data_IF_097867443918
#
_entry.id   IF_097867443918
#
_cell.length_a   1.000
_cell.length_b   1.000
_cell.length_c   1.000
_cell.angle_alpha   90.00
_cell.angle_beta   90.00
_cell.angle_gamma   90.00
#
_symmetry.space_group_name_H-M   'P 1'
#
loop_
_entity.id
_entity.type
_entity.pdbx_description
1 polymer ?
#
# COMPACT_ATOMS: atom_id res chain seq x y z
N UNK A 1 15.38 12.76 8.60
CA UNK A 1 14.07 12.73 8.37
C UNK A 1 14.02 12.03 6.58
N UNK A 2 13.36 11.37 6.37
CA UNK A 2 13.80 10.46 4.88
C UNK A 2 12.36 11.48 4.03
N UNK A 3 13.40 11.85 3.12
CA UNK A 3 12.25 12.94 2.24
C UNK A 3 10.91 12.08 1.64
N UNK A 4 10.71 12.99 1.08
CA UNK A 4 9.43 12.54 0.07
C UNK A 4 9.79 12.22 -1.19
N UNK A 5 9.05 9.96 -1.11
CA UNK A 5 9.60 9.78 -2.23
C UNK A 5 10.89 8.65 -1.84
N UNK A 6 11.17 8.86 -1.01
CA UNK A 6 12.17 7.99 -0.73
C UNK A 6 11.76 6.49 -0.04
N UNK A 7 10.75 6.26 0.17
CA UNK A 7 9.97 4.77 0.29
C UNK A 7 9.59 4.07 -0.86
N UNK A 8 9.53 4.57 -1.54
CA UNK A 8 8.92 4.30 -3.13
C UNK A 8 10.35 3.56 -3.57
N UNK A 9 11.34 4.32 -3.58
CA UNK A 9 13.07 4.01 -4.05
C UNK A 9 13.40 2.72 -2.87
N UNK A 10 13.72 3.17 -1.97
CA UNK A 10 13.69 1.89 -1.28
C UNK A 10 12.83 0.33 -1.21
N UNK A 11 11.28 0.64 -1.88
CA UNK A 11 10.95 -0.61 -1.90
C UNK A 11 11.66 -1.43 -3.46
N UNK A 12 11.87 -0.73 -4.63
CA UNK A 12 12.30 -0.81 -5.64
C UNK A 12 13.63 -1.58 -5.17
N UNK A 13 14.52 -0.97 -4.49
CA UNK A 13 15.93 -1.21 -4.38
C UNK A 13 15.18 -2.76 -3.58
N UNK A 14 14.81 -2.83 -2.79
CA UNK A 14 14.36 -4.02 -1.75
C UNK A 14 13.96 -5.59 -2.51
N UNK A 15 13.27 -4.80 -3.73
CA UNK A 15 12.69 -6.10 -5.08
C UNK A 15 13.45 -6.39 -5.84
N UNK A 16 14.64 -5.63 -6.21
CA UNK A 16 15.73 -5.46 -7.15
C UNK A 16 16.36 -6.47 -6.28
N UNK A 17 16.90 -6.78 -4.94
CA UNK A 17 17.54 -7.99 -3.82
C UNK A 17 16.77 -8.91 -4.13
N UNK A 18 15.75 -9.35 -4.27
CA UNK A 18 14.60 -10.40 -4.44
C UNK A 18 14.69 -10.87 -5.43
N UNK A 19 14.94 -10.10 -6.80
CA UNK A 19 14.78 -11.05 -7.86
C UNK A 19 16.68 -11.28 -8.11
N UNK A 20 17.70 -10.30 -7.82
CA UNK A 20 18.92 -10.93 -7.87
C UNK A 20 19.21 -12.31 -7.04
N UNK A 21 18.58 -12.26 -6.06
CA UNK A 21 18.56 -13.86 -5.16
C UNK A 21 17.43 -15.33 -5.42
N UNK A 22 16.81 -14.39 -6.26
CA UNK A 22 15.96 -15.78 -6.51
C UNK A 22 14.55 -16.36 -5.10
N UNK A 23 14.36 -14.70 -4.70
CA UNK A 23 14.03 -14.94 -3.17
C UNK A 23 12.30 -14.02 -3.51
N UNK A 24 11.87 -14.14 -4.48
CA UNK A 24 10.22 -13.76 -5.12
C UNK A 24 10.11 -14.63 -6.74
N UNK A 25 8.77 -14.67 -6.64
CA UNK A 25 8.24 -14.98 -8.07
C UNK A 25 7.78 -13.89 -8.80
N UNK A 26 8.64 -12.65 -8.46
CA UNK A 26 8.78 -11.83 -9.39
C UNK A 26 10.17 -11.97 -10.64
N UNK A 27 10.11 -11.22 -12.36
CA UNK A 27 10.59 -11.37 -12.91
C UNK A 27 11.75 -9.77 -13.24
N UNK A 28 13.00 -9.68 -13.60
CA UNK A 28 13.70 -8.69 -13.83
C UNK A 28 12.69 -7.82 -14.72
N UNK A 29 12.26 -8.33 -15.70
CA UNK A 29 11.09 -7.59 -16.47
C UNK A 29 9.69 -6.98 -16.11
N UNK A 30 9.18 -7.63 -14.65
CA UNK A 30 8.13 -7.15 -14.08
C UNK A 30 8.94 -5.89 -12.97
N UNK A 31 9.87 -5.85 -12.20
CA UNK A 31 11.62 -4.70 -11.70
C UNK A 31 11.53 -3.74 -12.55
N UNK A 32 11.52 -4.41 -13.90
CA UNK A 32 11.89 -2.70 -15.19
C UNK A 32 10.69 -2.49 -15.19
N UNK A 33 9.22 -2.99 -15.66
CA UNK A 33 7.76 -2.47 -15.71
C UNK A 33 8.23 -1.42 -14.53
N UNK A 34 7.97 -1.90 -13.37
CA UNK A 34 7.72 -1.19 -12.60
C UNK A 34 8.24 0.34 -11.95
N UNK A 35 10.02 0.30 -12.64
CA UNK A 35 10.92 1.32 -12.72
C UNK A 35 10.23 2.35 -13.21
N UNK A 36 10.08 1.91 -14.77
CA UNK A 36 9.88 2.63 -15.40
C UNK A 36 8.27 3.96 -15.58
N UNK A 37 7.40 3.20 -14.76
CA UNK A 37 5.95 3.46 -14.15
C UNK A 37 5.98 3.44 -13.16
N UNK A 38 7.02 4.04 -12.61
CA UNK A 38 7.26 4.64 -10.80
C UNK A 38 6.38 5.57 -10.72
N UNK A 39 5.32 5.68 -10.18
CA UNK A 39 4.30 6.74 -9.92
C UNK A 39 5.00 8.16 -9.48
N UNK A 40 4.81 9.33 -9.49
CA UNK A 40 5.02 10.44 -8.93
C UNK A 40 5.09 10.58 -6.60
N UNK A 41 6.29 11.00 -6.46
CA UNK A 41 6.27 10.91 -5.35
C UNK A 41 5.25 11.89 -4.75
N UNK A 42 4.47 11.15 -3.88
CA UNK A 42 3.63 12.45 -2.79
C UNK A 42 4.24 12.45 -1.25
N UNK A 43 3.55 13.19 -0.47
CA UNK A 43 3.68 13.19 0.81
C UNK A 43 3.51 11.96 1.70
N UNK A 44 4.47 11.57 1.64
CA UNK A 44 4.61 10.27 2.84
C UNK A 44 3.99 11.04 4.77
N UNK A 45 3.52 9.29 4.87
CA UNK A 45 2.68 9.44 5.61
C UNK A 45 3.18 8.18 7.03
N UNK A 46 2.49 7.74 8.02
CA UNK A 46 2.31 6.64 8.58
C UNK A 46 1.53 5.84 7.89
N UNK A 47 1.84 4.54 7.48
CA UNK A 47 1.11 3.53 7.28
C UNK A 47 1.59 1.88 7.55
N UNK A 48 -0.08 1.85 7.68
CA UNK A 48 0.15 -0.23 8.14
C UNK A 48 1.02 -1.21 7.90
N UNK A 49 1.21 -0.99 6.72
CA UNK A 49 1.83 -1.71 5.82
C UNK A 49 1.29 -3.02 5.01
N UNK A 50 0.23 -3.51 5.99
CA UNK A 50 -0.91 -4.79 5.61
C UNK A 50 -2.22 -4.06 5.98
N UNK A 51 -2.33 -3.15 5.37
CA UNK A 51 -4.00 -2.60 5.75
C UNK A 51 -4.99 -3.18 5.26
N UNK A 52 -5.34 -4.48 5.07
CA UNK A 52 -6.56 -5.12 4.92
C UNK A 52 -7.81 -5.20 5.37
N UNK A 53 -8.98 -5.34 4.89
CA UNK A 53 -9.97 -5.38 6.01
C UNK A 53 -9.68 -6.29 7.43
N UNK A 54 -8.70 -7.47 7.07
CA UNK A 54 -8.65 -8.68 8.00
C UNK A 54 -8.17 -8.25 9.13
N UNK A 55 -7.55 -6.98 9.48
CA UNK A 55 -6.39 -6.16 9.91
C UNK A 55 -7.16 -5.25 10.66
N UNK A 56 -8.43 -5.10 10.64
CA UNK A 56 -9.36 -4.25 11.63
C UNK A 56 -9.87 -4.62 12.44
N UNK A 57 -10.26 -4.15 13.44
CA UNK A 57 -10.91 -4.81 14.34
C UNK A 57 -12.33 -4.02 14.97
N UNK A 58 -13.50 -4.48 14.32
CA UNK A 58 -14.57 -4.26 14.36
C UNK A 58 -15.75 -4.58 15.49
N UNK A 59 -16.44 -4.06 16.29
CA UNK A 59 -17.21 -4.40 17.51
C UNK A 59 -18.67 -3.70 17.35
N UNK A 60 -19.45 -4.16 17.39
CA UNK A 60 -20.93 -3.69 17.01
C UNK A 60 -21.10 -3.22 16.14
N UNK A 61 -20.41 -3.07 14.78
CA UNK A 61 -20.39 -2.07 13.66
C UNK A 61 -19.52 -1.17 13.78
N UNK A 62 -18.99 -0.91 15.03
CA UNK A 62 -17.98 0.20 15.29
C UNK A 62 -16.61 -0.23 14.89
N UNK A 63 -15.48 0.49 14.06
CA UNK A 63 -14.08 0.71 13.99
C UNK A 63 -13.59 0.70 15.71
N UNK A 64 -12.57 -0.33 16.24
CA UNK A 64 -12.00 0.01 17.41
C UNK A 64 -10.88 -0.04 17.52
N UNK A 65 -9.99 -0.31 16.38
CA UNK A 65 -8.27 -0.17 16.31
C UNK A 65 -7.70 -1.19 14.82
N UNK A 66 -6.62 -0.44 14.91
CA UNK A 66 -5.88 -1.83 13.48
C UNK A 66 -5.09 -3.14 14.12
N UNK A 67 -4.91 -3.98 13.77
CA UNK A 67 -4.11 -4.97 14.63
C UNK A 67 -3.17 -5.25 13.41
N UNK A 68 -1.79 -6.41 13.45
CA UNK A 68 -1.00 -6.73 13.46
C UNK A 68 -0.27 -5.85 12.59
N UNK A 69 0.12 -4.62 13.41
CA UNK A 69 1.13 -3.43 12.94
C UNK A 69 2.76 -3.53 13.15
N UNK A 70 2.92 -4.93 12.81
CA UNK A 70 4.75 -5.32 13.01
C UNK A 70 5.28 -4.57 11.87
N UNK A 71 4.66 -4.50 10.65
CA UNK A 71 5.19 -3.96 9.86
C UNK A 71 5.22 -2.22 9.24
N UNK A 72 4.47 -1.61 10.29
CA UNK A 72 4.07 0.36 10.67
C UNK A 72 5.41 0.78 10.03
N UNK A 73 5.31 1.56 8.92
CA UNK A 73 6.35 2.65 9.08
C UNK A 73 5.70 3.78 8.21
N UNK A 74 7.03 4.97 7.78
CA UNK A 74 6.40 5.69 7.25
C UNK A 74 6.61 5.67 5.47
N UNK A 75 5.82 5.94 4.55
CA UNK A 75 5.55 5.37 3.73
C UNK A 75 4.40 5.88 2.57
N UNK A 76 4.39 5.48 1.54
CA UNK A 76 3.38 6.37 0.70
C UNK A 76 2.41 5.44 0.55
N UNK A 77 1.16 6.85 1.09
CA UNK A 77 -0.24 6.15 1.16
C UNK A 77 -0.78 5.20 0.58
N UNK A 78 -0.53 5.66 -1.03
CA UNK A 78 -1.58 4.60 -2.13
C UNK A 78 -1.39 3.42 -1.71
N UNK A 79 0.22 3.16 -0.61
CA UNK A 79 0.40 1.75 -0.63
C UNK A 79 -0.94 0.90 0.06
N UNK A 80 -1.17 1.44 1.30
CA UNK A 80 -2.55 0.89 1.98
C UNK A 80 -3.88 1.35 1.82
N UNK A 81 -3.93 2.28 0.74
CA UNK A 81 -4.74 3.01 0.12
C UNK A 81 -5.61 1.47 -0.55
N UNK A 82 -4.59 1.00 -1.51
CA UNK A 82 -4.38 -0.16 -2.16
C UNK A 82 -5.50 -1.57 -1.87
N UNK A 83 -4.04 -1.47 -0.14
CA UNK A 83 -4.44 -3.14 0.45
C UNK A 83 -5.93 -3.00 0.61
N UNK A 84 -6.28 -1.86 1.69
CA UNK A 84 -8.36 -1.67 1.66
C UNK A 84 -8.93 -2.15 0.57
N UNK A 85 -8.85 -1.58 -0.39
CA UNK A 85 -9.75 -1.69 -1.59
C UNK A 85 -9.37 -3.08 -2.21
N UNK A 86 -8.23 -3.69 -2.43
CA UNK A 86 -7.87 -4.89 -2.88
C UNK A 86 -9.09 -5.80 -2.55
N UNK A 87 -9.73 -6.70 -1.86
CA UNK A 87 -10.51 -6.97 -1.26
C UNK A 87 -12.52 -6.74 -2.03
N UNK A 88 -12.08 -5.65 -2.11
CA UNK A 88 -13.49 -5.36 -3.04
C UNK A 88 -13.76 -4.58 -4.20
N UNK A 89 -12.52 -4.50 -4.82
CA UNK A 89 -12.15 -3.77 -5.94
C UNK A 89 -13.35 -4.06 -6.97
N UNK A 90 -13.83 -5.59 -7.43
CA UNK A 90 -14.68 -5.77 -8.35
C UNK A 90 -16.26 -4.87 -8.14
N UNK A 91 -16.06 -4.32 -6.64
CA UNK A 91 -17.79 -3.72 -6.53
C UNK A 91 -17.70 -2.37 -6.26
N UNK A 92 -18.36 -1.89 -7.18
CA UNK A 92 -18.09 -0.42 -7.24
C UNK A 92 -19.23 0.04 -6.09
N UNK A 93 -20.45 -0.47 -5.28
CA UNK A 93 -21.17 0.05 -4.11
C UNK A 93 -19.80 0.36 -3.33
N UNK A 94 -18.68 -0.46 -2.77
CA UNK A 94 -17.85 -0.74 -1.63
C UNK A 94 -17.10 0.04 -1.89
N UNK A 95 -16.34 -0.01 -3.57
CA UNK A 95 -15.48 1.14 -3.80
C UNK A 95 -16.02 2.67 -3.29
N UNK A 96 -17.27 3.00 -3.72
CA UNK A 96 -17.57 4.28 -3.21
C UNK A 96 -18.09 4.63 -1.94
N UNK A 97 -18.39 3.63 -1.26
CA UNK A 97 -18.45 3.77 -0.08
C UNK A 97 -17.16 4.14 0.92
N UNK A 98 -16.12 3.15 0.53
CA UNK A 98 -14.50 3.41 0.99
C UNK A 98 -14.06 4.74 0.63
N UNK A 99 -14.04 5.76 -0.47
CA UNK A 99 -13.87 7.08 -0.97
C UNK A 99 -14.98 8.01 -0.37
N UNK A 100 -16.01 7.52 0.17
CA UNK A 100 -17.16 8.46 0.60
C UNK A 100 -16.55 9.04 2.23
N UNK A 101 -15.57 7.68 2.67
CA UNK A 101 -15.10 8.40 3.75
C UNK A 101 -13.85 9.07 3.81
N UNK A 102 -12.85 7.99 2.91
CA UNK A 102 -11.25 7.89 2.55
C UNK A 102 -10.86 9.12 1.83
N UNK A 103 -10.30 10.74 1.84
CA UNK A 103 -10.47 11.99 1.52
C UNK A 103 -9.08 11.90 1.11
N UNK A 104 -7.81 11.38 1.51
CA UNK A 104 -6.40 11.49 1.49
C UNK A 104 -5.83 11.49 -0.31
N UNK A 105 -5.97 10.73 -0.67
CA UNK A 105 -5.75 10.29 -1.82
C UNK A 105 -6.82 9.00 -2.59
N UNK A 106 -6.91 9.20 -4.03
CA UNK A 106 -8.03 8.17 -4.85
C UNK A 106 -7.22 8.05 -5.88
N UNK A 107 -6.33 6.17 -5.77
CA UNK A 107 -6.11 5.53 -6.79
C UNK A 107 -6.40 5.18 -8.47
N UNK A 108 -6.18 5.94 -9.24
CA UNK A 108 -6.76 6.21 -10.42
C UNK A 108 -5.98 5.21 -11.53
#
# INVERSE_FOLDING_TARGET
MKHEGEWLEGQLVKAKSYVDHGQTEGSLELLEQLILNKPLSVQQTMIHGDCTTDNVLVINGEVQTFIDVAVMTVGDPRYDEFLAIESCEDNPIYIRAFYDGYHRYKIS
#
